data_IF_141578691973
#
_entry.id   IF_141578691973
#
_cell.length_a   1.000
_cell.length_b   1.000
_cell.length_c   1.000
_cell.angle_alpha   90.00
_cell.angle_beta   90.00
_cell.angle_gamma   90.00
#
_symmetry.space_group_name_H-M   'P 1'
#
loop_
_entity.id
_entity.type
_entity.pdbx_description
1 polymer ?
#
# COMPACT_ATOMS: atom_id res chain seq x y z
N UNK A 1 81.83 -44.50 -85.01
CA UNK A 1 80.57 -44.20 -83.80
C UNK A 1 79.56 -45.30 -84.18
N UNK A 2 79.48 -46.23 -85.43
CA UNK A 2 78.76 -47.34 -85.27
C UNK A 2 79.73 -48.67 -84.89
N UNK A 3 80.60 -48.57 -85.53
CA UNK A 3 81.48 -50.28 -85.65
C UNK A 3 81.59 -50.44 -84.05
N UNK A 4 81.71 -49.85 -83.25
CA UNK A 4 81.76 -50.62 -81.73
C UNK A 4 80.89 -50.63 -80.57
N UNK A 5 79.97 -50.54 -81.66
CA UNK A 5 78.32 -49.75 -80.68
C UNK A 5 77.10 -50.61 -81.04
N UNK A 6 76.52 -51.40 -80.30
CA UNK A 6 75.38 -51.87 -80.25
C UNK A 6 74.08 -51.17 -81.05
N UNK A 7 73.38 -50.60 -81.61
CA UNK A 7 71.95 -50.00 -82.29
C UNK A 7 70.97 -50.70 -81.32
N UNK A 8 70.64 -50.00 -80.73
CA UNK A 8 69.27 -49.95 -79.76
C UNK A 8 68.38 -48.58 -80.46
N UNK A 9 67.21 -49.54 -81.10
CA UNK A 9 66.37 -48.87 -81.59
C UNK A 9 64.65 -48.30 -80.34
N UNK A 10 64.79 -47.30 -80.10
CA UNK A 10 63.20 -46.85 -79.44
C UNK A 10 62.13 -46.39 -80.15
N UNK A 11 60.99 -47.10 -80.65
CA UNK A 11 59.82 -46.13 -80.68
C UNK A 11 59.29 -45.57 -80.13
N UNK A 12 58.11 -44.83 -80.64
CA UNK A 12 57.07 -44.00 -79.72
C UNK A 12 56.29 -45.26 -79.36
N UNK A 13 55.55 -45.11 -77.88
CA UNK A 13 54.88 -45.87 -76.81
C UNK A 13 53.46 -46.23 -77.74
N UNK A 14 53.34 -47.58 -78.20
CA UNK A 14 52.08 -47.88 -78.15
C UNK A 14 51.49 -47.86 -77.48
N UNK A 15 49.57 -47.85 -77.55
CA UNK A 15 48.55 -47.55 -76.78
C UNK A 15 48.45 -48.32 -75.65
N UNK A 16 49.15 -49.70 -75.20
CA UNK A 16 49.11 -50.51 -74.63
C UNK A 16 50.16 -49.87 -73.20
N UNK A 17 51.01 -49.40 -73.97
CA UNK A 17 52.23 -48.87 -72.78
C UNK A 17 51.53 -47.87 -72.42
N UNK A 18 50.95 -46.85 -72.96
CA UNK A 18 50.23 -45.54 -72.31
C UNK A 18 49.15 -45.74 -71.40
N UNK A 19 48.50 -46.79 -71.64
CA UNK A 19 47.29 -47.44 -70.75
C UNK A 19 48.14 -47.72 -69.41
N UNK A 20 49.40 -48.95 -69.58
CA UNK A 20 50.01 -49.15 -68.30
C UNK A 20 50.55 -47.83 -67.62
N UNK A 21 50.95 -47.03 -68.29
CA UNK A 21 51.91 -46.24 -67.52
C UNK A 21 50.99 -45.50 -66.78
N UNK A 22 49.72 -45.25 -67.41
CA UNK A 22 48.26 -44.75 -66.91
C UNK A 22 47.69 -44.68 -65.44
N UNK A 23 47.82 -46.34 -65.39
CA UNK A 23 46.90 -47.06 -64.88
C UNK A 23 48.02 -47.29 -63.10
N UNK A 24 49.21 -47.95 -63.70
CA UNK A 24 49.99 -47.37 -62.55
C UNK A 24 50.25 -46.37 -61.74
N UNK A 25 50.14 -45.08 -62.42
CA UNK A 25 50.13 -43.32 -61.87
C UNK A 25 49.13 -43.51 -60.80
N UNK A 26 47.59 -43.72 -61.93
CA UNK A 26 46.71 -43.54 -60.81
C UNK A 26 46.16 -44.57 -59.71
N UNK A 27 47.02 -45.72 -59.52
CA UNK A 27 47.38 -46.25 -58.51
C UNK A 27 46.71 -46.01 -57.07
N UNK A 28 47.64 -45.28 -56.78
CA UNK A 28 47.52 -44.43 -55.29
C UNK A 28 45.90 -43.45 -55.49
N UNK A 29 45.19 -43.13 -56.50
CA UNK A 29 43.93 -42.17 -56.43
C UNK A 29 42.55 -43.23 -56.35
N UNK A 30 42.15 -42.35 -55.51
CA UNK A 30 40.87 -43.12 -54.62
C UNK A 30 39.75 -42.34 -55.69
N UNK A 31 39.29 -43.09 -56.77
CA UNK A 31 38.28 -42.46 -57.69
C UNK A 31 36.84 -42.21 -57.06
N UNK A 32 36.82 -42.78 -56.37
CA UNK A 32 35.54 -42.95 -55.59
C UNK A 32 35.09 -42.21 -54.37
N UNK A 33 36.23 -41.32 -54.17
CA UNK A 33 36.26 -40.67 -52.88
C UNK A 33 35.37 -39.57 -52.54
N UNK A 34 34.43 -39.76 -51.53
CA UNK A 34 33.72 -38.98 -51.38
C UNK A 34 33.65 -37.29 -51.02
N UNK A 35 33.00 -36.57 -51.20
CA UNK A 35 33.46 -35.30 -50.26
C UNK A 35 33.65 -35.10 -49.03
N UNK A 36 33.21 -35.93 -48.23
CA UNK A 36 33.12 -35.84 -46.77
C UNK A 36 34.27 -36.52 -46.19
N UNK A 37 35.32 -37.25 -47.10
CA UNK A 37 36.58 -38.24 -46.80
C UNK A 37 36.08 -39.15 -46.20
N UNK A 38 34.85 -39.48 -46.45
CA UNK A 38 34.41 -40.70 -45.60
C UNK A 38 34.12 -41.85 -46.62
N UNK A 39 34.98 -43.02 -46.05
CA UNK A 39 34.55 -44.55 -47.11
C UNK A 39 33.04 -44.59 -47.49
N UNK A 40 32.87 -44.28 -48.97
CA UNK A 40 31.94 -45.38 -49.45
C UNK A 40 31.21 -46.47 -49.06
N UNK A 41 29.86 -46.53 -48.60
CA UNK A 41 29.39 -47.82 -48.27
C UNK A 41 29.42 -48.99 -49.31
N UNK A 42 30.24 -49.71 -49.16
CA UNK A 42 30.18 -50.68 -50.50
C UNK A 42 29.16 -51.97 -50.20
N UNK A 43 28.80 -51.91 -51.56
CA UNK A 43 27.49 -52.87 -50.98
C UNK A 43 28.64 -54.36 -50.81
N UNK A 44 28.11 -55.34 -50.73
CA UNK A 44 28.88 -56.59 -50.70
C UNK A 44 28.91 -57.30 -51.71
N UNK A 45 27.47 -57.25 -52.76
CA UNK A 45 27.90 -57.95 -53.95
C UNK A 45 28.18 -56.85 -55.25
N UNK A 46 29.05 -56.39 -54.43
CA UNK A 46 30.10 -55.28 -55.62
C UNK A 46 31.58 -56.34 -55.35
N UNK A 47 31.88 -57.41 -55.02
CA UNK A 47 32.91 -57.86 -55.24
C UNK A 47 33.02 -58.90 -55.81
N UNK A 48 32.14 -59.30 -56.42
CA UNK A 48 32.08 -60.03 -57.76
C UNK A 48 32.63 -59.72 -58.94
N UNK A 49 33.90 -59.47 -58.81
CA UNK A 49 34.57 -58.98 -60.46
C UNK A 49 35.38 -57.79 -60.36
N UNK A 50 35.80 -56.87 -61.45
CA UNK A 50 36.76 -55.90 -61.38
C UNK A 50 35.60 -54.62 -60.63
N UNK A 51 36.10 -54.21 -59.98
CA UNK A 51 35.40 -53.47 -58.79
C UNK A 51 35.29 -51.90 -59.51
N UNK A 52 34.27 -51.41 -58.95
CA UNK A 52 33.36 -49.98 -59.70
C UNK A 52 35.05 -49.00 -59.45
N UNK A 53 35.86 -49.03 -58.72
CA UNK A 53 36.85 -48.08 -58.48
C UNK A 53 38.12 -48.18 -60.06
N UNK A 54 38.32 -49.79 -59.84
CA UNK A 54 38.96 -49.91 -61.36
C UNK A 54 38.63 -49.84 -62.32
N UNK A 55 37.20 -50.18 -62.88
CA UNK A 55 36.70 -49.75 -63.78
C UNK A 55 36.70 -48.00 -64.39
N UNK A 56 36.55 -47.11 -63.19
CA UNK A 56 36.71 -45.89 -63.06
C UNK A 56 37.96 -45.54 -63.16
N UNK A 57 39.13 -46.00 -62.76
CA UNK A 57 40.76 -45.96 -63.24
C UNK A 57 40.93 -46.56 -64.52
N UNK A 58 40.74 -47.79 -64.82
CA UNK A 58 40.84 -48.16 -66.57
C UNK A 58 39.86 -46.82 -67.72
N UNK A 59 39.02 -46.76 -67.46
CA UNK A 59 38.14 -45.81 -68.06
C UNK A 59 39.36 -44.30 -68.37
N UNK A 60 39.64 -43.65 -67.02
CA UNK A 60 40.39 -42.38 -67.57
C UNK A 60 41.88 -42.99 -67.75
N UNK A 61 43.08 -43.81 -67.45
CA UNK A 61 43.71 -43.95 -68.27
C UNK A 61 43.30 -44.27 -69.76
N UNK A 62 42.28 -44.92 -70.26
CA UNK A 62 41.79 -45.24 -71.43
C UNK A 62 41.92 -43.80 -71.93
N UNK A 63 40.91 -42.73 -72.07
CA UNK A 63 40.97 -41.35 -71.85
C UNK A 63 42.64 -41.16 -71.90
N UNK A 64 43.61 -40.85 -70.84
CA UNK A 64 45.12 -40.48 -71.46
C UNK A 64 45.16 -40.73 -72.34
N UNK A 65 45.13 -42.36 -72.79
CA UNK A 65 46.04 -42.83 -73.98
C UNK A 65 45.40 -42.19 -75.23
N UNK A 66 44.02 -41.82 -75.23
CA UNK A 66 43.68 -41.47 -76.40
C UNK A 66 43.64 -40.03 -76.59
N UNK A 67 43.93 -39.09 -75.88
CA UNK A 67 44.26 -37.79 -75.46
C UNK A 67 45.61 -37.89 -76.33
N UNK A 68 46.35 -38.83 -75.63
CA UNK A 68 48.15 -38.84 -76.30
C UNK A 68 48.30 -38.69 -77.97
N UNK A 69 47.51 -39.55 -77.83
CA UNK A 69 47.13 -40.17 -79.43
C UNK A 69 46.78 -39.60 -80.60
N UNK A 70 45.47 -38.76 -80.29
CA UNK A 70 45.13 -37.30 -80.30
C UNK A 70 45.76 -36.10 -80.94
N UNK A 71 46.63 -35.52 -80.12
CA UNK A 71 47.88 -35.02 -79.96
C UNK A 71 49.03 -35.31 -80.89
N UNK A 72 49.17 -36.51 -80.84
CA UNK A 72 49.99 -37.36 -82.25
C UNK A 72 49.83 -36.96 -83.07
N UNK A 73 48.49 -37.32 -83.60
CA UNK A 73 47.68 -37.37 -84.75
C UNK A 73 48.39 -35.56 -85.41
N UNK A 74 47.52 -34.59 -84.42
CA UNK A 74 46.84 -33.35 -84.76
C UNK A 74 48.74 -32.71 -84.70
N UNK A 75 49.56 -33.14 -84.35
CA UNK A 75 51.08 -32.43 -84.36
C UNK A 75 51.45 -33.07 -85.97
N UNK A 76 51.35 -34.27 -86.37
CA UNK A 76 51.91 -34.62 -87.63
C UNK A 76 50.97 -33.99 -88.84
N UNK A 77 49.45 -33.70 -89.00
CA UNK A 77 48.63 -32.65 -89.31
C UNK A 77 49.19 -31.25 -89.34
N UNK A 78 49.69 -30.92 -88.64
CA UNK A 78 50.27 -29.39 -88.09
C UNK A 78 51.72 -29.15 -89.14
N UNK A 79 52.44 -30.64 -89.12
CA UNK A 79 53.49 -30.39 -89.89
C UNK A 79 53.00 -30.41 -91.62
N UNK A 80 52.47 -31.33 -91.48
CA UNK A 80 51.79 -30.94 -93.04
C UNK A 80 51.31 -29.75 -93.60
N UNK A 81 50.30 -29.31 -92.78
CA UNK A 81 49.63 -28.29 -93.16
C UNK A 81 50.22 -26.55 -92.99
N UNK A 82 51.13 -26.63 -91.89
CA UNK A 82 51.18 -25.36 -91.72
C UNK A 82 53.02 -24.88 -91.37
N UNK A 83 53.28 -26.09 -91.65
CA UNK A 83 54.94 -26.67 -91.50
C UNK A 83 55.81 -26.07 -90.25
N UNK A 84 55.02 -26.16 -89.56
CA UNK A 84 55.81 -26.18 -87.87
C UNK A 84 55.70 -27.62 -86.99
N UNK A 85 56.89 -27.47 -86.21
CA UNK A 85 57.31 -28.74 -85.74
C UNK A 85 56.89 -28.59 -84.41
N UNK A 86 56.10 -29.71 -84.14
CA UNK A 86 55.62 -30.04 -82.84
C UNK A 86 55.98 -31.30 -82.33
N UNK A 87 56.53 -31.35 -80.83
CA UNK A 87 57.03 -32.78 -80.65
C UNK A 87 55.83 -32.78 -79.36
N UNK A 88 55.56 -34.59 -79.86
CA UNK A 88 54.66 -34.74 -78.83
C UNK A 88 56.09 -36.08 -77.87
N UNK A 89 56.02 -36.06 -76.44
CA UNK A 89 57.27 -36.57 -75.86
C UNK A 89 56.14 -37.43 -75.20
N UNK A 90 56.90 -38.35 -74.44
CA UNK A 90 56.70 -39.38 -73.14
C UNK A 90 56.44 -38.17 -72.02
N UNK A 91 57.34 -37.71 -72.03
CA UNK A 91 57.10 -36.37 -70.63
C UNK A 91 56.18 -35.64 -70.56
N UNK A 92 55.59 -35.31 -71.72
CA UNK A 92 54.36 -34.53 -72.16
C UNK A 92 52.78 -35.49 -71.55
N UNK A 93 53.24 -36.95 -71.68
CA UNK A 93 52.19 -37.85 -70.87
C UNK A 93 52.16 -38.02 -70.01
N UNK A 94 53.49 -37.68 -69.35
CA UNK A 94 53.37 -37.81 -67.97
C UNK A 94 52.79 -36.73 -66.85
N UNK A 95 53.60 -35.58 -67.76
CA UNK A 95 52.90 -34.19 -67.06
C UNK A 95 51.06 -34.16 -67.11
N UNK A 96 50.15 -34.94 -68.52
CA UNK A 96 49.12 -34.93 -68.14
C UNK A 96 48.74 -35.92 -67.03
N UNK A 97 49.08 -36.83 -66.69
CA UNK A 97 48.45 -37.83 -65.86
C UNK A 97 48.61 -37.33 -64.48
N UNK A 98 49.97 -36.58 -64.08
CA UNK A 98 50.78 -36.45 -63.16
C UNK A 98 49.82 -35.05 -62.49
N UNK A 99 49.50 -34.04 -63.89
CA UNK A 99 48.68 -32.32 -64.17
C UNK A 99 47.19 -33.07 -63.12
N UNK A 100 46.25 -34.25 -64.14
CA UNK A 100 45.23 -34.85 -63.68
C UNK A 100 45.26 -34.89 -62.05
N UNK A 101 46.30 -35.40 -61.56
CA UNK A 101 46.20 -36.40 -59.89
C UNK A 101 46.17 -34.81 -58.90
N UNK A 102 47.03 -33.82 -59.54
CA UNK A 102 47.04 -32.94 -58.49
C UNK A 102 46.14 -31.58 -58.95
N UNK A 103 45.11 -31.84 -59.82
CA UNK A 103 43.98 -30.91 -60.20
C UNK A 103 42.98 -31.80 -59.79
N UNK A 104 43.15 -32.97 -59.78
CA UNK A 104 41.68 -33.63 -58.76
C UNK A 104 41.58 -33.38 -57.31
N UNK A 105 42.74 -33.40 -56.87
CA UNK A 105 43.27 -33.29 -55.77
C UNK A 105 42.70 -31.83 -55.05
N UNK A 106 42.76 -30.62 -55.44
CA UNK A 106 42.98 -29.63 -55.50
C UNK A 106 41.25 -29.12 -55.74
N UNK A 107 40.84 -29.78 -56.94
CA UNK A 107 39.85 -29.59 -56.68
C UNK A 107 38.54 -30.18 -55.65
N UNK A 108 38.84 -31.48 -55.45
CA UNK A 108 37.94 -32.36 -53.83
C UNK A 108 38.33 -31.54 -53.22
N UNK A 109 39.37 -30.76 -52.42
CA UNK A 109 39.52 -30.20 -51.23
C UNK A 109 38.83 -28.53 -51.24
N UNK A 110 38.80 -27.95 -52.60
CA UNK A 110 37.99 -26.82 -52.62
C UNK A 110 36.31 -27.12 -52.67
N UNK A 111 35.90 -28.38 -53.33
CA UNK A 111 34.24 -28.99 -52.50
C UNK A 111 34.41 -29.00 -51.35
N UNK A 112 35.10 -29.49 -50.82
CA UNK A 112 35.04 -30.23 -49.31
C UNK A 112 34.82 -28.97 -48.51
N UNK A 113 35.77 -28.18 -48.61
CA UNK A 113 35.81 -27.37 -48.02
C UNK A 113 34.59 -26.13 -48.15
N UNK A 114 33.91 -25.86 -49.34
CA UNK A 114 32.55 -25.42 -49.75
C UNK A 114 31.55 -25.96 -49.00
N UNK A 115 31.64 -27.61 -49.30
CA UNK A 115 30.57 -28.28 -48.57
C UNK A 115 30.43 -28.39 -46.79
N UNK A 116 31.57 -28.12 -46.12
CA UNK A 116 31.50 -28.15 -44.75
C UNK A 116 31.55 -26.56 -44.43
N UNK A 117 31.27 -25.69 -45.21
CA UNK A 117 31.00 -24.46 -45.04
C UNK A 117 29.16 -23.85 -44.54
N UNK A 118 28.77 -25.29 -46.08
CA UNK A 118 27.33 -24.67 -45.91
C UNK A 118 27.12 -25.69 -44.25
N UNK A 119 27.45 -27.16 -44.71
CA UNK A 119 27.14 -27.81 -43.19
C UNK A 119 26.98 -26.96 -41.97
N UNK A 120 28.03 -26.52 -42.26
CA UNK A 120 28.26 -25.39 -40.73
C UNK A 120 27.08 -24.20 -40.53
N UNK A 121 26.50 -23.96 -41.63
CA UNK A 121 25.90 -22.89 -42.05
C UNK A 121 24.78 -23.21 -41.69
N UNK A 122 24.36 -24.43 -42.22
CA UNK A 122 23.22 -24.90 -41.78
C UNK A 122 22.95 -25.53 -40.09
N UNK A 123 23.98 -26.27 -39.66
CA UNK A 123 24.10 -26.49 -38.25
C UNK A 123 23.89 -25.23 -37.00
N UNK A 124 24.13 -24.18 -37.63
CA UNK A 124 24.06 -22.79 -36.54
C UNK A 124 22.40 -22.35 -37.04
N UNK A 125 21.99 -22.58 -38.24
CA UNK A 125 20.53 -22.34 -38.35
C UNK A 125 20.02 -23.52 -37.76
N UNK A 126 19.79 -24.70 -37.67
CA UNK A 126 19.10 -25.85 -36.60
C UNK A 126 19.44 -25.18 -35.22
N UNK A 127 20.64 -24.92 -34.54
CA UNK A 127 20.31 -24.48 -33.64
C UNK A 127 20.03 -22.84 -33.12
N UNK A 128 19.64 -22.08 -34.35
CA UNK A 128 18.93 -20.92 -33.95
C UNK A 128 17.65 -21.27 -34.20
N UNK A 129 16.90 -22.02 -34.70
CA UNK A 129 15.64 -22.76 -34.81
C UNK A 129 15.28 -22.89 -33.46
N UNK A 130 16.28 -24.47 -32.93
CA UNK A 130 15.78 -24.55 -31.14
C UNK A 130 15.95 -23.74 -30.61
N UNK A 131 16.68 -22.84 -30.21
CA UNK A 131 16.60 -21.60 -29.86
C UNK A 131 15.47 -20.96 -29.86
N UNK A 132 15.49 -20.36 -30.60
CA UNK A 132 14.15 -19.69 -30.89
C UNK A 132 12.87 -20.60 -30.81
N UNK A 133 12.54 -21.75 -30.72
CA UNK A 133 11.12 -22.21 -30.03
C UNK A 133 11.21 -22.28 -28.89
N UNK A 134 12.33 -22.61 -28.10
CA UNK A 134 12.34 -22.05 -26.36
C UNK A 134 11.86 -21.09 -26.23
N UNK A 135 12.48 -19.98 -26.87
CA UNK A 135 12.31 -18.89 -26.11
C UNK A 135 10.81 -18.32 -26.35
N UNK A 136 10.21 -19.21 -27.77
CA UNK A 136 8.36 -18.37 -27.79
C UNK A 136 7.73 -19.53 -26.94
N UNK A 137 8.03 -20.53 -26.13
CA UNK A 137 7.36 -21.19 -25.35
C UNK A 137 7.83 -20.47 -23.84
N UNK A 138 9.14 -19.64 -23.99
CA UNK A 138 9.13 -18.66 -22.66
C UNK A 138 8.33 -17.56 -22.74
N UNK A 139 7.89 -17.04 -23.84
CA UNK A 139 7.76 -15.56 -23.73
C UNK A 139 5.89 -16.09 -23.89
N UNK A 140 5.22 -17.29 -24.25
CA UNK A 140 3.73 -17.64 -24.16
C UNK A 140 3.72 -17.92 -22.42
N UNK A 141 4.82 -18.84 -21.21
CA UNK A 141 4.39 -18.88 -20.29
C UNK A 141 4.33 -17.38 -19.53
N UNK A 142 5.47 -16.26 -19.92
CA UNK A 142 5.64 -14.67 -19.44
C UNK A 142 3.91 -13.68 -19.60
N UNK A 143 3.76 -14.35 -20.83
CA UNK A 143 2.67 -13.50 -21.49
C UNK A 143 1.47 -13.90 -20.42
N UNK A 144 1.11 -15.27 -20.60
CA UNK A 144 0.18 -16.29 -19.52
C UNK A 144 0.28 -15.03 -18.20
N UNK A 145 1.62 -15.08 -17.53
CA UNK A 145 1.83 -14.81 -16.10
C UNK A 145 1.51 -13.10 -16.08
N UNK A 146 1.70 -12.49 -17.00
CA UNK A 146 1.74 -11.21 -17.01
C UNK A 146 0.50 -10.59 -16.95
N UNK A 147 -0.50 -11.35 -18.25
CA UNK A 147 -1.70 -11.12 -18.02
C UNK A 147 -2.81 -11.83 -16.33
N UNK A 148 -1.91 -12.82 -16.13
CA UNK A 148 -2.69 -13.32 -14.87
C UNK A 148 -2.79 -12.05 -13.68
N UNK A 149 -1.40 -11.40 -13.50
CA UNK A 149 -0.71 -10.33 -12.37
C UNK A 149 -1.28 -9.42 -12.85
N UNK A 150 -1.93 -8.83 -14.06
CA UNK A 150 -2.83 -7.86 -14.44
C UNK A 150 -3.94 -7.58 -14.11
N UNK A 151 -4.66 -8.32 -14.33
CA UNK A 151 -6.24 -8.99 -13.92
C UNK A 151 -6.01 -9.20 -12.26
N UNK A 152 -5.30 -9.81 -11.56
CA UNK A 152 -4.78 -9.78 -10.05
C UNK A 152 -4.81 -8.26 -9.66
N UNK A 153 -3.87 -7.41 -10.17
CA UNK A 153 -3.83 -5.86 -10.06
C UNK A 153 -5.35 -4.91 -10.19
N UNK A 154 -5.70 -5.00 -11.33
CA UNK A 154 -6.88 -4.79 -11.35
C UNK A 154 -7.89 -4.77 -10.89
N UNK A 155 -7.90 -6.05 -9.93
CA UNK A 155 -9.24 -6.57 -9.24
C UNK A 155 -8.91 -6.18 -7.91
N UNK A 156 -7.94 -5.62 -7.55
CA UNK A 156 -7.13 -5.20 -6.10
C UNK A 156 -7.27 -3.35 -6.17
N UNK A 157 -7.04 -2.80 -7.41
CA UNK A 157 -7.78 -1.22 -7.77
C UNK A 157 -9.05 -1.29 -7.58
N UNK A 158 -9.74 -2.10 -8.18
CA UNK A 158 -11.18 -1.87 -7.94
C UNK A 158 -11.46 -2.10 -6.36
N UNK A 159 -10.89 -2.59 -5.71
CA UNK A 159 -11.11 -2.92 -3.87
C UNK A 159 -10.59 -1.87 -3.17
N UNK A 160 -9.27 -1.29 -3.50
CA UNK A 160 -9.03 0.00 -3.23
C UNK A 160 -9.94 0.85 -3.52
N UNK A 161 -10.60 1.61 -4.69
CA UNK A 161 -11.11 2.30 -4.96
C UNK A 161 -12.54 2.34 -4.10
N UNK A 162 -13.21 1.32 -3.99
CA UNK A 162 -14.64 0.98 -3.15
C UNK A 162 -14.13 1.30 -1.66
N UNK A 163 -12.84 1.04 -1.05
CA UNK A 163 -12.59 1.07 0.35
C UNK A 163 -12.27 2.63 0.66
N UNK A 164 -12.10 3.38 -0.60
CA UNK A 164 -11.81 4.38 -0.40
C UNK A 164 -13.27 5.20 -0.81
N UNK A 165 -13.76 4.94 -1.50
CA UNK A 165 -15.15 5.79 -1.44
C UNK A 165 -15.95 5.88 -0.45
N UNK A 166 -15.93 4.58 0.77
CA UNK A 166 -16.65 4.10 1.60
C UNK A 166 -15.98 5.16 2.71
N UNK A 167 -14.73 5.18 2.89
CA UNK A 167 -14.02 5.82 4.15
C UNK A 167 -14.21 7.45 3.84
N UNK A 168 -14.29 7.98 2.60
CA UNK A 168 -14.64 9.05 2.35
C UNK A 168 -15.69 9.42 2.44
N UNK A 169 -16.76 8.96 2.27
CA UNK A 169 -18.64 8.66 2.72
C UNK A 169 -18.60 9.07 3.92
N UNK A 170 -17.65 8.31 5.06
CA UNK A 170 -17.95 8.14 6.59
C UNK A 170 -17.30 9.28 6.93
N UNK A 171 -16.06 9.51 6.60
CA UNK A 171 -15.18 10.92 7.30
C UNK A 171 -15.85 11.99 6.51
N UNK A 172 -16.88 12.39 5.77
CA UNK A 172 -18.23 13.15 5.08
C UNK A 172 -19.11 13.49 6.64
N UNK A 173 -19.46 12.31 6.37
CA UNK A 173 -20.64 11.96 7.95
C UNK A 173 -20.03 12.39 8.98
N UNK A 174 -18.80 11.68 9.03
CA UNK A 174 -18.51 12.12 10.67
C UNK A 174 -18.02 13.91 11.06
N UNK A 175 -17.64 14.48 9.80
CA UNK A 175 -17.21 15.95 10.07
C UNK A 175 -18.29 16.62 10.00
N UNK A 176 -19.21 16.03 9.18
CA UNK A 176 -20.38 16.92 9.63
C UNK A 176 -21.18 16.56 10.70
N UNK A 177 -21.44 15.26 11.52
CA UNK A 177 -21.79 15.34 12.44
C UNK A 177 -20.91 16.57 13.56
N UNK A 178 -19.79 16.21 13.43
CA UNK A 178 -18.76 16.65 14.61
C UNK A 178 -19.31 18.48 14.62
N UNK A 179 -19.48 18.97 13.36
CA UNK A 179 -19.84 20.26 13.33
C UNK A 179 -20.95 20.76 14.30
N UNK A 180 -22.52 19.65 14.11
CA UNK A 180 -23.53 19.80 14.46
C UNK A 180 -22.96 20.10 16.05
N UNK A 181 -22.50 18.66 16.81
CA UNK A 181 -21.84 18.68 17.95
C UNK A 181 -21.20 19.60 18.38
N UNK A 182 -20.11 20.29 17.62
CA UNK A 182 -20.13 21.38 18.27
C UNK A 182 -20.89 22.81 18.14
N UNK A 183 -22.05 22.81 17.93
CA UNK A 183 -22.71 24.03 17.51
C UNK A 183 -23.74 23.22 18.75
N UNK A 184 -24.07 22.48 19.10
CA UNK A 184 -24.77 22.09 20.54
C UNK A 184 -23.99 21.99 21.62
N UNK A 185 -22.62 22.24 21.55
CA UNK A 185 -21.42 22.20 22.83
C UNK A 185 -21.80 23.49 22.73
N UNK A 186 -21.46 24.47 22.32
CA UNK A 186 -21.93 26.01 22.35
C UNK A 186 -23.30 26.56 22.77
N UNK A 187 -24.18 26.05 22.55
CA UNK A 187 -25.49 25.94 23.05
C UNK A 187 -25.96 25.73 24.56
N UNK A 188 -25.11 24.37 24.87
CA UNK A 188 -25.36 24.03 26.25
C UNK A 188 -23.99 24.86 27.22
N UNK A 189 -23.20 24.80 26.74
CA UNK A 189 -22.23 26.25 27.42
C UNK A 189 -22.50 27.31 27.31
N UNK A 190 -23.12 28.09 26.68
CA UNK A 190 -23.89 28.91 27.06
C UNK A 190 -25.04 29.65 27.82
N UNK A 191 -26.50 27.75 28.03
CA UNK A 191 -27.12 27.61 28.81
C UNK A 191 -26.26 27.35 30.34
N UNK A 192 -25.31 26.77 30.41
CA UNK A 192 -24.78 26.39 31.73
C UNK A 192 -24.07 27.94 32.07
N UNK A 193 -23.58 28.88 31.40
CA UNK A 193 -23.08 30.27 31.56
C UNK A 193 -23.86 30.85 32.46
N UNK A 194 -25.33 30.66 31.51
CA UNK A 194 -26.84 31.71 32.28
C UNK A 194 -27.26 31.35 33.32
N UNK A 195 -27.76 29.40 33.53
CA UNK A 195 -27.74 29.25 34.96
C UNK A 195 -27.06 29.68 35.92
N UNK A 196 -25.63 29.16 36.16
CA UNK A 196 -24.32 29.77 36.87
C UNK A 196 -24.32 31.27 36.98
N UNK A 197 -24.63 31.86 36.38
CA UNK A 197 -24.64 33.72 36.78
C UNK A 197 -26.15 33.80 37.12
N UNK A 198 -26.91 33.40 37.02
CA UNK A 198 -28.34 33.77 37.81
C UNK A 198 -28.15 32.96 38.96
N UNK A 199 -27.41 32.10 39.07
CA UNK A 199 -27.49 31.49 40.50
C UNK A 199 -26.68 32.72 41.35
N UNK A 200 -25.15 32.99 41.01
CA UNK A 200 -24.13 33.71 41.38
C UNK A 200 -24.83 35.12 41.68
N UNK A 201 -26.22 35.58 41.67
CA UNK A 201 -26.61 36.67 41.81
C UNK A 201 -26.99 36.70 43.55
N UNK A 202 -27.39 35.68 43.50
CA UNK A 202 -27.43 35.27 45.27
C UNK A 202 -26.52 34.70 45.82
N UNK A 203 -25.45 34.09 45.57
CA UNK A 203 -24.75 33.71 46.46
C UNK A 203 -24.15 34.41 47.36
N UNK A 204 -23.26 35.86 46.60
CA UNK A 204 -22.61 36.35 47.71
C UNK A 204 -23.48 37.49 48.69
N UNK A 205 -24.81 37.33 49.11
CA UNK A 205 -25.64 37.50 49.73
C UNK A 205 -25.69 36.43 51.00
N UNK A 206 -26.09 35.08 50.46
CA UNK A 206 -26.03 34.15 50.76
C UNK A 206 -25.17 33.91 52.10
N UNK A 207 -23.34 33.60 51.42
CA UNK A 207 -22.00 33.69 52.12
C UNK A 207 -22.30 34.74 52.86
N UNK A 208 -22.68 36.11 53.19
CA UNK A 208 -22.67 37.10 53.87
C UNK A 208 -23.19 37.13 54.94
N UNK A 209 -24.98 36.25 55.05
CA UNK A 209 -25.56 35.94 55.93
C UNK A 209 -24.92 34.80 56.65
N UNK A 210 -24.64 33.87 55.86
CA UNK A 210 -23.93 32.75 56.77
C UNK A 210 -22.95 32.80 57.37
N UNK A 211 -21.89 33.63 57.02
CA UNK A 211 -21.08 34.46 58.16
C UNK A 211 -21.67 35.54 59.44
N UNK A 212 -22.33 35.96 59.04
CA UNK A 212 -23.22 36.78 59.86
C UNK A 212 -23.71 35.51 61.39
N UNK A 213 -24.03 34.57 60.54
CA UNK A 213 -24.60 33.34 61.56
C UNK A 213 -23.62 32.55 62.48
N UNK A 214 -22.85 32.54 62.00
CA UNK A 214 -21.36 32.00 62.22
C UNK A 214 -20.96 32.65 63.77
N UNK A 215 -20.97 34.30 63.14
CA UNK A 215 -19.98 35.25 64.12
C UNK A 215 -21.07 34.87 65.49
N UNK A 216 -22.50 34.80 65.25
CA UNK A 216 -23.80 34.37 66.55
C UNK A 216 -22.80 33.36 67.86
N UNK A 217 -22.74 33.78 69.01
CA UNK A 217 -22.03 33.39 70.10
C UNK A 217 -23.97 32.85 70.88
N UNK A 218 -23.11 31.94 71.81
CA UNK A 218 -24.73 31.56 72.79
C UNK A 218 -24.97 32.42 73.52
N UNK A 219 -24.36 33.35 74.22
CA UNK A 219 -24.74 34.43 74.71
C UNK A 219 -25.50 35.15 74.28
N UNK A 220 -25.47 36.25 72.95
CA UNK A 220 -26.03 36.69 71.86
C UNK A 220 -27.81 36.20 72.00
N UNK A 221 -27.74 34.93 71.51
CA UNK A 221 -29.01 34.05 71.79
C UNK A 221 -29.85 34.19 73.04
N UNK A 222 -28.53 34.09 74.16
CA UNK A 222 -29.79 34.11 75.64
C UNK A 222 -29.51 35.53 75.99
N UNK A 223 -29.42 36.29 75.51
CA UNK A 223 -29.93 38.14 75.30
C UNK A 223 -31.10 37.84 74.68
N UNK A 224 -31.33 37.44 73.43
CA UNK A 224 -32.64 37.98 72.55
C UNK A 224 -34.01 36.73 73.52
N UNK A 225 -33.12 35.39 74.24
CA UNK A 225 -34.40 34.93 75.05
C UNK A 225 -34.81 35.76 76.14
N UNK A 226 -34.03 36.11 76.75
CA UNK A 226 -34.25 37.06 77.89
C UNK A 226 -35.23 38.41 77.95
N UNK A 227 -35.70 38.11 76.60
CA UNK A 227 -36.97 39.87 76.65
C UNK A 227 -38.00 38.52 77.44
N UNK A 228 -38.75 39.51 77.92
CA UNK A 228 -40.22 39.00 78.95
C UNK A 228 -41.23 39.95 77.87
N UNK A 229 -40.98 40.68 77.27
CA UNK A 229 -41.74 40.76 76.10
C UNK A 229 -41.32 41.44 75.36
N UNK A 230 -40.49 40.72 73.90
CA UNK A 230 -40.03 41.08 73.13
C UNK A 230 -40.37 42.55 71.90
N UNK A 231 -39.18 43.33 72.01
CA UNK A 231 -39.72 44.65 70.70
C UNK A 231 -40.40 44.12 69.84
N UNK A 232 -40.98 44.63 68.90
CA UNK A 232 -41.88 44.27 68.05
C UNK A 232 -40.33 44.25 66.57
N UNK A 233 -39.57 44.43 66.58
CA UNK A 233 -38.73 44.67 65.32
C UNK A 233 -37.96 42.82 66.12
N UNK A 234 -37.45 42.73 66.89
CA UNK A 234 -36.98 41.32 67.49
C UNK A 234 -38.65 40.13 67.24
N UNK A 235 -39.61 40.51 67.75
CA UNK A 235 -40.65 39.48 67.59
C UNK A 235 -40.32 39.36 65.81
N UNK A 236 -41.04 40.41 65.09
CA UNK A 236 -41.03 40.13 63.48
C UNK A 236 -39.78 39.34 63.31
N UNK A 237 -38.57 39.59 63.10
CA UNK A 237 -37.35 38.85 62.45
C UNK A 237 -37.24 37.31 64.03
N UNK A 238 -38.12 37.35 64.33
CA UNK A 238 -38.19 35.52 64.90
C UNK A 238 -39.07 34.75 64.62
N UNK A 239 -40.30 35.44 64.14
CA UNK A 239 -41.70 35.06 63.87
C UNK A 239 -41.19 34.67 61.92
N UNK A 240 -40.46 35.36 61.17
CA UNK A 240 -39.74 34.84 59.93
C UNK A 240 -38.61 33.97 60.07
N UNK A 241 -37.79 33.54 61.50
CA UNK A 241 -37.37 32.76 61.39
C UNK A 241 -38.00 31.20 61.38
N UNK A 242 -39.01 31.34 62.04
CA UNK A 242 -39.63 30.07 62.77
C UNK A 242 -40.72 29.85 61.03
N UNK A 243 -41.06 30.74 60.25
CA UNK A 243 -41.54 30.46 59.52
C UNK A 243 -40.92 30.00 58.15
N UNK A 244 -39.90 30.05 58.37
CA UNK A 244 -38.71 29.71 57.08
C UNK A 244 -38.66 28.20 57.94
N UNK A 245 -38.68 27.66 59.30
CA UNK A 245 -38.04 26.27 59.77
C UNK A 245 -39.77 25.49 59.51
N UNK A 246 -40.61 26.05 59.10
CA UNK A 246 -41.97 25.54 58.74
C UNK A 246 -42.73 25.37 60.26
N UNK A 247 -42.18 25.57 61.12
CA UNK A 247 -42.89 26.03 63.06
C UNK A 247 -43.64 27.44 63.01
N UNK A 248 -44.34 27.19 63.64
CA UNK A 248 -45.56 27.79 64.87
C UNK A 248 -44.92 29.36 64.85
N UNK A 249 -45.22 30.13 64.51
CA UNK A 249 -44.84 32.03 64.06
C UNK A 249 -45.35 32.26 65.30
N UNK A 250 -45.24 32.11 66.75
CA UNK A 250 -45.54 31.75 67.55
C UNK A 250 -43.85 32.59 68.64
N UNK A 251 -44.19 33.72 69.74
CA UNK A 251 -43.03 33.85 70.35
C UNK A 251 -42.27 32.82 71.72
N UNK A 252 -43.94 32.42 71.81
CA UNK A 252 -43.34 31.16 73.08
C UNK A 252 -42.30 29.53 71.98
N UNK A 253 -42.97 30.01 70.87
CA UNK A 253 -42.12 28.36 70.39
C UNK A 253 -40.94 29.10 69.24
N UNK A 254 -40.59 30.31 68.98
CA UNK A 254 -39.27 31.15 69.08
C UNK A 254 -38.41 31.23 70.17
N UNK A 255 -39.06 31.44 71.45
CA UNK A 255 -38.52 30.88 72.66
C UNK A 255 -37.36 30.22 73.36
N UNK A 256 -38.67 29.20 72.47
CA UNK A 256 -38.23 27.41 72.83
C UNK A 256 -36.80 26.62 72.41
N UNK A 257 -36.86 27.44 71.19
CA UNK A 257 -36.23 26.99 69.80
C UNK A 257 -34.35 27.49 69.99
N UNK A 258 -34.69 28.85 71.02
CA UNK A 258 -33.50 30.09 71.29
C UNK A 258 -32.67 29.88 71.89
N UNK A 259 -33.30 28.71 72.97
CA UNK A 259 -32.76 27.66 74.25
C UNK A 259 -32.02 26.44 73.52
N UNK A 260 -32.38 25.90 72.31
CA UNK A 260 -31.41 24.36 71.72
C UNK A 260 -30.40 24.93 71.36
N UNK A 261 -29.12 23.89 71.91
CA UNK A 261 -27.91 23.71 71.79
C UNK A 261 -27.20 23.75 70.55
N UNK A 262 -28.42 23.33 69.58
CA UNK A 262 -28.25 23.86 68.22
C UNK A 262 -28.96 24.31 66.97
N UNK A 263 -29.52 25.49 67.60
CA UNK A 263 -30.35 26.16 67.16
C UNK A 263 -29.51 27.04 65.67
N UNK A 264 -28.36 27.32 65.81
CA UNK A 264 -27.45 27.71 64.49
C UNK A 264 -26.52 27.22 63.89
N UNK A 265 -26.57 25.45 64.56
CA UNK A 265 -26.37 24.64 63.44
C UNK A 265 -27.59 24.08 62.65
N UNK A 266 -28.57 24.10 63.32
CA UNK A 266 -29.96 23.86 62.43
C UNK A 266 -30.03 24.86 61.25
N UNK A 267 -29.80 26.21 61.76
CA UNK A 267 -29.59 27.25 60.32
C UNK A 267 -28.83 27.28 59.25
N UNK A 268 -27.61 26.29 60.05
CA UNK A 268 -26.27 26.86 58.51
C UNK A 268 -26.80 25.70 57.66
N UNK A 269 -27.72 24.16 58.56
CA UNK A 269 -27.58 23.10 57.64
C UNK A 269 -29.43 23.10 57.08
N UNK A 270 -30.11 24.21 57.18
CA UNK A 270 -30.75 24.30 56.26
C UNK A 270 -30.86 23.95 55.07
N UNK A 271 -31.71 23.32 54.35
CA UNK A 271 -31.96 22.97 52.90
C UNK A 271 -32.55 24.41 52.27
N UNK A 272 -31.80 25.21 51.86
CA UNK A 272 -31.98 26.12 51.39
C UNK A 272 -32.39 26.42 50.06
N UNK A 273 -32.40 24.58 49.00
CA UNK A 273 -32.68 24.58 47.79
C UNK A 273 -34.40 23.87 47.46
N UNK A 274 -34.83 23.71 49.03
CA UNK A 274 -36.15 23.28 48.70
C UNK A 274 -37.39 24.06 49.47
N UNK A 275 -37.05 25.12 49.54
CA UNK A 275 -38.08 26.36 50.61
C UNK A 275 -39.57 26.16 49.18
N UNK A 276 -40.40 26.10 50.48
CA UNK A 276 -41.56 25.61 49.62
C UNK A 276 -42.29 27.23 49.14
N UNK A 277 -43.17 26.86 47.62
CA UNK A 277 -43.45 28.53 47.09
C UNK A 277 -44.55 29.15 48.45
N UNK A 278 -45.14 28.61 48.94
CA UNK A 278 -46.07 29.06 50.12
C UNK A 278 -45.11 29.30 51.29
N UNK A 279 -44.03 29.21 51.60
CA UNK A 279 -42.95 29.55 52.79
C UNK A 279 -42.62 30.81 52.23
N UNK A 280 -41.58 31.19 51.10
CA UNK A 280 -41.19 32.25 50.65
C UNK A 280 -42.78 33.29 50.48
N UNK A 281 -44.11 33.22 50.12
CA UNK A 281 -44.83 34.08 50.16
C UNK A 281 -45.47 34.46 51.56
N UNK A 282 -45.17 34.07 52.62
CA UNK A 282 -45.49 34.06 53.68
C UNK A 282 -44.55 35.08 54.44
N UNK A 283 -43.20 34.88 53.77
CA UNK A 283 -41.71 35.67 54.48
C UNK A 283 -42.00 37.20 53.62
N UNK A 284 -42.25 36.64 52.23
CA UNK A 284 -41.86 38.36 51.40
C UNK A 284 -42.99 39.27 52.28
N UNK A 285 -44.14 39.14 53.46
CA UNK A 285 -45.22 39.61 53.58
C UNK A 285 -44.04 40.72 54.81
N UNK A 286 -42.91 39.66 55.80
CA UNK A 286 -41.82 40.08 56.81
C UNK A 286 -40.95 41.39 55.89
N UNK A 287 -40.13 40.24 54.64
CA UNK A 287 -39.60 41.16 54.12
C UNK A 287 -39.62 42.50 53.34
N UNK A 288 -40.65 42.40 52.84
CA UNK A 288 -41.50 43.66 52.27
C UNK A 288 -41.61 45.00 53.18
N UNK A 289 -41.84 44.69 54.56
CA UNK A 289 -42.00 45.90 55.33
C UNK A 289 -40.73 46.63 55.32
N UNK A 290 -40.67 47.90 55.53
CA UNK A 290 -39.92 48.61 55.73
C UNK A 290 -39.01 49.07 57.12
N UNK A 291 -39.79 48.06 57.99
CA UNK A 291 -38.95 47.83 59.55
C UNK A 291 -38.10 46.60 59.55
N UNK A 292 -38.02 45.69 58.64
CA UNK A 292 -37.88 44.72 58.50
C UNK A 292 -36.12 44.59 57.69
N UNK A 293 -35.30 45.85 58.14
CA UNK A 293 -34.27 46.15 57.81
C UNK A 293 -32.96 45.50 58.62
N UNK A 294 -31.76 45.13 58.23
CA UNK A 294 -30.65 44.67 59.00
C UNK A 294 -30.26 45.63 59.45
N UNK A 295 -30.01 46.94 59.42
CA UNK A 295 -29.41 47.66 59.97
C UNK A 295 -30.48 48.95 61.06
N UNK A 296 -31.77 48.70 61.04
CA UNK A 296 -32.88 48.71 62.15
C UNK A 296 -33.16 48.35 63.17
N UNK A 297 -32.55 46.95 62.87
CA UNK A 297 -33.19 45.51 63.77
C UNK A 297 -31.90 45.44 64.67
N UNK A 298 -30.72 46.14 63.86
CA UNK A 298 -29.34 46.28 64.47
C UNK A 298 -29.02 47.23 65.72
N UNK A 299 -29.88 48.00 65.67
CA UNK A 299 -29.78 49.21 66.50
C UNK A 299 -30.69 48.74 68.31
N UNK A 300 -31.57 47.36 67.77
CA UNK A 300 -32.19 47.03 68.67
C UNK A 300 -31.40 45.52 69.42
N UNK A 301 -31.19 44.59 68.65
CA UNK A 301 -30.26 43.70 68.74
C UNK A 301 -28.91 43.40 67.76
N UNK A 302 -27.95 43.09 68.20
CA UNK A 302 -27.28 42.61 66.89
C UNK A 302 -27.15 40.99 66.76
N UNK A 303 -27.81 40.27 67.68
CA UNK A 303 -28.16 39.04 66.99
C UNK A 303 -29.61 38.89 66.64
N UNK A 304 -30.56 39.95 66.53
CA UNK A 304 -31.29 39.63 65.44
C UNK A 304 -31.03 40.82 64.33
N UNK A 305 -30.39 41.53 64.09
CA UNK A 305 -29.39 41.84 62.87
C UNK A 305 -28.97 40.41 61.77
N UNK A 306 -28.25 39.95 62.70
CA UNK A 306 -27.35 38.49 61.70
C UNK A 306 -28.58 37.65 61.27
N UNK A 307 -29.89 37.40 62.12
CA UNK A 307 -30.96 36.44 61.88
C UNK A 307 -31.81 36.99 60.88
N UNK A 308 -31.66 38.56 60.54
CA UNK A 308 -32.47 39.52 59.69
C UNK A 308 -31.81 39.44 58.21
N UNK A 309 -30.83 39.51 58.48
CA UNK A 309 -29.49 39.26 57.24
C UNK A 309 -29.85 37.67 56.88
N UNK A 310 -29.81 36.74 57.52
CA UNK A 310 -29.94 35.68 56.92
C UNK A 310 -31.44 35.32 56.61
N UNK A 311 -32.58 35.82 56.91
CA UNK A 311 -33.81 35.44 56.67
C UNK A 311 -34.35 36.26 55.10
N UNK A 312 -33.66 37.40 55.03
CA UNK A 312 -33.72 38.05 53.47
C UNK A 312 -32.76 37.43 52.53
N UNK A 313 -31.36 37.02 52.80
CA UNK A 313 -30.93 35.85 52.29
C UNK A 313 -31.05 34.38 51.72
N UNK A 314 -31.83 34.29 52.56
CA UNK A 314 -32.53 32.32 51.71
C UNK A 314 -33.92 33.34 51.57
N UNK A 315 -34.40 34.04 51.39
CA UNK A 315 -35.53 34.53 50.44
C UNK A 315 -34.85 35.15 48.96
N UNK A 316 -34.17 35.83 49.01
CA UNK A 316 -33.28 36.16 47.84
C UNK A 316 -33.13 35.11 47.09
N UNK A 317 -32.16 34.00 48.05
CA UNK A 317 -31.74 32.80 47.27
C UNK A 317 -33.18 32.05 46.69
N UNK A 318 -34.10 31.73 47.42
CA UNK A 318 -35.03 30.47 47.61
C UNK A 318 -35.80 31.08 45.96
N UNK A 319 -36.00 32.29 45.78
CA UNK A 319 -36.78 33.13 44.60
C UNK A 319 -35.78 33.26 43.32
N UNK A 320 -34.58 32.68 43.83
CA UNK A 320 -33.68 32.76 42.18
C UNK A 320 -33.92 31.40 42.12
N UNK A 321 -33.50 30.48 42.92
CA UNK A 321 -33.61 29.18 42.65
C UNK A 321 -34.23 28.65 42.02
N UNK A 322 -35.34 29.15 42.52
CA UNK A 322 -36.97 29.07 41.83
C UNK A 322 -36.53 28.53 40.22
N UNK A 323 -35.93 30.13 40.03
CA UNK A 323 -35.89 30.31 38.42
C UNK A 323 -34.73 29.56 38.07
N UNK A 324 -33.28 29.44 38.06
CA UNK A 324 -32.74 28.68 37.76
C UNK A 324 -33.01 26.82 38.25
N UNK A 325 -33.24 26.57 38.66
CA UNK A 325 -33.77 25.02 39.19
C UNK A 325 -33.89 24.30 38.11
N UNK A 326 -35.33 24.88 37.07
CA UNK A 326 -35.54 24.45 35.75
C UNK A 326 -34.69 24.36 34.91
N UNK A 327 -33.78 25.67 34.77
CA UNK A 327 -32.58 25.86 33.75
C UNK A 327 -31.31 24.84 33.92
N UNK A 328 -31.19 24.44 35.61
CA UNK A 328 -30.44 23.60 35.47
C UNK A 328 -30.94 22.32 35.55
N UNK A 329 -31.80 21.94 35.55
CA UNK A 329 -32.48 20.48 35.39
C UNK A 329 -32.50 20.41 33.62
N UNK A 330 -32.52 21.84 32.82
CA UNK A 330 -32.16 21.61 31.14
C UNK A 330 -30.81 21.36 30.90
N UNK A 331 -30.19 21.99 31.29
CA UNK A 331 -28.85 21.87 31.58
C UNK A 331 -28.26 20.36 31.78
N UNK A 332 -28.45 19.81 32.96
CA UNK A 332 -28.45 18.41 33.09
C UNK A 332 -28.89 17.23 31.64
N UNK A 333 -30.19 17.43 31.53
CA UNK A 333 -30.41 17.18 29.97
C UNK A 333 -29.66 16.87 28.91
N UNK A 334 -29.74 18.55 28.70
CA UNK A 334 -28.81 18.84 27.60
C UNK A 334 -27.34 18.36 27.68
N UNK A 335 -26.81 18.22 28.87
CA UNK A 335 -25.58 17.77 28.85
C UNK A 335 -25.25 16.07 28.62
N UNK A 336 -26.42 15.27 29.50
CA UNK A 336 -26.66 14.16 29.11
C UNK A 336 -26.64 13.54 27.75
N UNK A 337 -27.32 14.15 26.99
CA UNK A 337 -27.70 14.00 25.38
C UNK A 337 -25.91 14.57 24.70
N UNK A 338 -25.67 15.36 24.86
CA UNK A 338 -24.39 15.86 24.27
C UNK A 338 -23.19 14.78 24.73
N UNK A 339 -23.00 14.42 25.76
CA UNK A 339 -22.25 13.15 26.42
C UNK A 339 -22.57 11.95 25.30
N UNK A 340 -23.62 11.25 25.04
CA UNK A 340 -23.98 10.45 24.15
C UNK A 340 -23.51 10.67 23.19
N UNK A 341 -23.68 11.23 22.49
CA UNK A 341 -23.46 12.17 20.92
C UNK A 341 -21.95 12.39 20.95
N UNK A 342 -21.20 12.99 21.53
CA UNK A 342 -20.08 12.95 21.89
C UNK A 342 -19.31 11.80 21.46
N UNK A 343 -20.03 10.39 22.57
CA UNK A 343 -19.44 9.13 22.33
C UNK A 343 -19.23 8.45 21.41
N UNK A 344 -20.54 8.36 20.74
CA UNK A 344 -20.76 8.19 19.09
C UNK A 344 -19.93 8.53 18.17
N UNK A 345 -19.55 10.27 18.58
CA UNK A 345 -19.02 10.39 17.46
C UNK A 345 -17.37 10.03 17.92
N UNK A 346 -16.97 9.86 19.06
CA UNK A 346 -15.68 9.40 19.20
C UNK A 346 -15.50 8.10 18.62
N UNK A 347 -16.75 7.15 18.69
CA UNK A 347 -16.59 5.95 18.48
C UNK A 347 -16.49 5.65 16.64
N UNK A 348 -17.14 6.58 16.13
CA UNK A 348 -17.07 6.92 14.41
C UNK A 348 -16.16 7.57 14.09
N UNK A 349 -15.64 8.26 14.42
CA UNK A 349 -13.74 8.88 14.55
C UNK A 349 -13.07 7.47 14.58
N UNK A 350 -12.97 6.82 15.49
CA UNK A 350 -12.12 5.67 15.52
C UNK A 350 -12.02 4.51 14.61
N UNK A 351 -13.98 4.50 14.23
CA UNK A 351 -13.71 3.51 12.93
C UNK A 351 -13.16 4.09 11.20
N UNK A 352 -13.57 5.36 11.21
CA UNK A 352 -12.88 5.96 10.39
C UNK A 352 -11.59 5.91 10.33
N UNK A 353 -10.71 5.97 11.42
CA UNK A 353 -9.28 5.97 11.82
C UNK A 353 -8.77 4.68 11.07
N UNK A 354 -9.45 3.38 11.33
CA UNK A 354 -9.28 1.95 11.31
C UNK A 354 -9.03 1.92 9.98
N UNK A 355 -10.38 2.27 9.14
CA UNK A 355 -10.28 2.43 7.81
C UNK A 355 -9.20 2.74 6.82
N UNK A 356 -9.10 4.21 7.36
CA UNK A 356 -8.03 4.70 6.92
C UNK A 356 -6.64 4.27 7.07
N UNK A 357 -6.36 3.12 7.71
CA UNK A 357 -5.23 2.58 8.39
C UNK A 357 -4.90 1.38 7.36
N UNK A 358 -6.18 0.89 7.40
CA UNK A 358 -6.26 -0.48 6.21
C UNK A 358 -6.31 0.14 4.77
N UNK A 359 -6.68 1.18 4.99
CA UNK A 359 -6.63 1.86 3.14
C UNK A 359 -5.00 1.96 2.58
N UNK A 360 -4.40 2.62 3.94
CA UNK A 360 -3.25 2.88 3.66
C UNK A 360 -2.02 1.63 3.45
N UNK A 361 -2.40 0.73 4.43
CA UNK A 361 -1.71 -0.64 3.99
C UNK A 361 -2.09 -1.31 3.03
N UNK A 362 -3.53 -1.24 2.63
CA UNK A 362 -4.33 -1.61 1.05
C UNK A 362 -2.79 -1.49 0.12
N UNK A 363 -2.64 -0.32 -0.17
CA UNK A 363 -1.48 0.92 -0.51
C UNK A 363 -0.64 0.26 -0.70
N UNK A 364 -0.04 0.44 0.46
CA UNK A 364 1.68 -0.07 0.48
C UNK A 364 1.48 -1.87 -0.26
N UNK A 365 0.98 -2.85 0.56
CA UNK A 365 0.55 -3.66 0.11
C UNK A 365 0.41 -3.72 -2.04
N UNK A 366 -0.29 -2.91 -2.67
CA UNK A 366 -0.42 -2.49 -4.11
C UNK A 366 1.23 -2.12 -5.04
N UNK A 367 1.63 -1.16 -4.05
CA UNK A 367 2.98 -0.63 -4.22
C UNK A 367 4.18 -1.54 -4.41
N UNK A 368 4.15 -2.38 -3.20
CA UNK A 368 5.31 -4.03 -3.39
C UNK A 368 4.76 -5.34 -4.34
N UNK A 369 3.77 -5.19 -4.73
CA UNK A 369 3.32 -5.86 -5.79
C UNK A 369 3.90 -5.20 -7.41
#
# INVERSE_FOLDING_TARGET
>A
LVNCTTIDWFLEWPKDALLEVANKFLADVDMLQTITGLPREIDPSENIGITKQEKFQQSVAGIFATIHDSVSTCSKTMREEIKRYNYVTPTNYLELVTGYKNMLSAKRLECANSASKLRNGLLQIDKTKVKVEEMSIELEKATVQVNQMNQECDEFLVTIANQKRETDEQQKAVAASAVKIREEEAICQQMTEVALADLQEAMPALEEAMVALEALNKKDLTEVKSYGRPPDKVKMVMEAVMILKQVEPTWAEAKRQLGEANFITQLKDFDRDHISDKTLKKINIYTSNADFDPVKVGIVSTAAMSLCKWVIAMEKYGKIYRVVAPKRAKVDEATAALKQKQAILAAAKAKVTELQKLLDQLKADFDEK
#
